data_IF_375978613247
#
_entry.id   IF_375978613247
#
_cell.length_a   1.000
_cell.length_b   1.000
_cell.length_c   1.000
_cell.angle_alpha   90.00
_cell.angle_beta   90.00
_cell.angle_gamma   90.00
#
_symmetry.space_group_name_H-M   'P 1'
#
loop_
_entity.id
_entity.type
_entity.pdbx_description
1 polymer ?
#
# COMPACT_ATOMS: atom_id res chain seq x y z
N UNK A 1 14.36 -26.32 -9.99
CA UNK A 1 14.24 -24.92 -10.74
C UNK A 1 15.24 -24.14 -10.20
N UNK A 2 16.29 -23.36 -10.41
CA UNK A 2 17.08 -22.63 -9.92
C UNK A 2 16.41 -20.90 -9.43
N UNK A 3 15.80 -20.59 -8.28
CA UNK A 3 15.17 -19.98 -7.38
C UNK A 3 16.11 -18.66 -7.36
N UNK A 4 16.02 -18.34 -8.79
CA UNK A 4 17.07 -17.06 -8.53
C UNK A 4 15.94 -15.66 -8.11
N UNK A 5 16.75 -15.30 -6.89
CA UNK A 5 16.59 -14.26 -6.70
C UNK A 5 16.45 -12.67 -6.72
N UNK A 6 15.65 -12.31 -7.04
CA UNK A 6 16.27 -10.65 -7.65
C UNK A 6 16.13 -9.70 -6.21
N UNK A 7 16.69 -8.40 -6.44
CA UNK A 7 16.77 -7.31 -5.68
C UNK A 7 15.81 -6.30 -6.52
N UNK A 8 14.67 -5.88 -5.43
CA UNK A 8 13.45 -5.46 -5.76
C UNK A 8 13.63 -4.06 -4.37
N UNK A 9 13.56 -2.46 -5.03
CA UNK A 9 13.10 -1.59 -4.21
C UNK A 9 11.97 -1.57 -3.71
N UNK A 10 11.90 -1.04 -2.40
CA UNK A 10 10.54 -1.10 -2.07
C UNK A 10 10.27 0.31 -1.70
N UNK A 11 8.90 0.68 -1.12
CA UNK A 11 8.28 1.95 -0.81
C UNK A 11 7.35 1.62 0.45
N UNK A 12 6.98 1.89 1.62
CA UNK A 12 5.95 1.65 2.26
C UNK A 12 5.29 3.25 2.86
N UNK A 13 4.36 3.38 2.73
CA UNK A 13 3.72 4.60 3.53
C UNK A 13 2.65 4.13 4.97
N UNK A 14 2.50 4.81 5.94
CA UNK A 14 1.77 4.49 6.90
C UNK A 14 0.45 4.91 7.51
N UNK A 15 -0.19 4.67 7.63
CA UNK A 15 -1.71 5.12 8.04
C UNK A 15 -1.94 5.88 9.17
N UNK A 16 -1.04 6.85 9.16
CA UNK A 16 -0.89 8.07 10.22
C UNK A 16 -1.61 9.33 9.39
N UNK A 17 -2.79 9.86 10.32
CA UNK A 17 -3.29 10.74 10.17
C UNK A 17 -3.23 12.17 10.86
N UNK A 18 -3.51 13.45 10.41
CA UNK A 18 -3.67 13.69 9.35
C UNK A 18 -1.86 14.82 9.21
N UNK A 19 -0.97 14.41 10.15
CA UNK A 19 0.06 15.49 10.11
C UNK A 19 1.59 14.69 9.53
N UNK A 20 1.76 13.78 9.80
CA UNK A 20 2.90 13.11 9.29
C UNK A 20 2.71 11.92 8.52
N UNK A 21 3.06 11.31 6.86
CA UNK A 21 3.03 10.06 6.93
C UNK A 21 4.10 9.63 6.88
N UNK A 22 4.75 8.81 7.59
CA UNK A 22 5.93 7.89 7.57
C UNK A 22 5.87 7.60 6.72
N UNK A 23 7.06 7.82 5.40
CA UNK A 23 7.63 6.86 4.59
C UNK A 23 8.56 6.70 4.64
N UNK A 24 8.56 5.18 4.14
CA UNK A 24 10.22 4.05 4.36
C UNK A 24 10.54 3.63 2.96
N UNK A 25 11.39 3.58 2.85
CA UNK A 25 12.18 3.23 1.50
C UNK A 25 13.23 2.29 1.76
N UNK A 26 13.41 1.47 1.10
CA UNK A 26 14.59 0.05 1.41
C UNK A 26 14.61 -1.13 0.36
N UNK A 27 15.36 -2.16 0.55
CA UNK A 27 15.68 -3.01 -0.50
C UNK A 27 15.22 -4.48 -0.04
N UNK A 28 14.39 -5.20 -1.34
CA UNK A 28 14.59 -6.60 -0.65
C UNK A 28 15.13 -7.61 -1.74
N UNK A 29 15.30 -9.10 -1.33
CA UNK A 29 15.81 -9.79 -2.39
C UNK A 29 14.39 -10.99 -2.38
N UNK A 30 13.70 -11.10 -3.12
CA UNK A 30 12.47 -11.71 -3.47
C UNK A 30 12.93 -12.67 -4.91
N UNK A 31 11.92 -13.70 -4.95
CA UNK A 31 11.69 -14.44 -6.34
C UNK A 31 11.41 -13.36 -7.66
N UNK A 32 10.15 -12.93 -6.80
CA UNK A 32 9.27 -12.19 -7.94
C UNK A 32 8.55 -10.96 -6.98
N UNK A 33 8.02 -9.92 -7.70
CA UNK A 33 7.21 -8.89 -6.86
C UNK A 33 6.22 -9.13 -6.18
N UNK A 34 5.44 -9.92 -6.39
CA UNK A 34 3.99 -10.49 -5.08
C UNK A 34 4.68 -10.67 -4.36
N UNK A 35 5.61 -12.09 -3.93
CA UNK A 35 6.22 -12.31 -3.10
C UNK A 35 6.99 -11.56 -2.29
N UNK A 36 7.64 -10.08 -2.52
CA UNK A 36 8.48 -9.39 -2.18
C UNK A 36 7.36 -8.84 -1.38
N UNK A 37 6.26 -8.43 -2.02
CA UNK A 37 5.61 -7.61 -1.56
C UNK A 37 4.67 -7.87 -0.12
N UNK A 38 4.32 -9.09 -0.56
CA UNK A 38 3.41 -9.40 0.99
C UNK A 38 4.70 -9.80 1.68
N UNK A 39 6.10 -10.29 1.67
CA UNK A 39 6.94 -10.05 2.86
C UNK A 39 6.81 -8.65 3.73
N UNK A 40 7.46 -7.75 2.42
CA UNK A 40 7.26 -6.33 3.14
C UNK A 40 5.54 -6.11 4.29
N UNK A 41 4.95 -6.64 3.48
CA UNK A 41 3.64 -5.88 4.30
C UNK A 41 3.71 -7.05 5.64
N UNK A 42 4.05 -7.98 5.71
CA UNK A 42 3.70 -9.40 6.55
C UNK A 42 5.14 -8.50 7.84
N UNK A 43 6.20 -8.10 7.22
CA UNK A 43 6.94 -7.21 8.54
C UNK A 43 6.76 -6.25 8.73
N UNK A 44 6.02 -5.50 8.05
CA UNK A 44 5.77 -3.87 8.63
C UNK A 44 4.80 -3.83 9.80
N UNK A 45 5.95 -3.36 10.50
CA UNK A 45 5.21 -2.65 12.55
C UNK A 45 5.77 -1.30 12.51
N UNK A 46 4.41 -1.04 12.58
CA UNK A 46 4.44 0.71 12.83
C UNK A 46 2.98 1.04 13.31
N UNK A 47 2.91 1.29 14.56
CA UNK A 47 1.65 1.94 15.18
C UNK A 47 0.24 2.02 14.54
N UNK A 48 0.73 2.91 13.62
CA UNK A 48 -0.72 3.52 12.82
C UNK A 48 -0.61 2.31 11.80
N UNK A 49 -0.38 1.11 11.04
CA UNK A 49 -0.40 -0.04 10.44
C UNK A 49 -0.03 0.86 9.12
N UNK A 50 0.58 -0.11 7.80
CA UNK A 50 0.33 0.43 6.66
C UNK A 50 -0.84 0.90 6.03
N UNK A 51 -0.57 1.86 5.18
CA UNK A 51 -1.67 2.62 4.74
C UNK A 51 -1.59 2.19 2.70
N UNK A 52 -0.17 1.88 2.28
CA UNK A 52 0.43 1.35 1.23
C UNK A 52 1.43 0.95 0.67
N UNK A 53 1.69 0.13 -0.01
CA UNK A 53 3.55 -0.10 -0.14
C UNK A 53 3.49 -0.65 -1.76
N UNK A 54 4.44 -0.44 -2.45
CA UNK A 54 4.88 -0.65 -3.52
C UNK A 54 6.19 -1.46 -3.59
N UNK A 55 6.13 -2.30 -4.69
CA UNK A 55 7.74 -3.25 -5.28
C UNK A 55 7.82 -2.30 -6.48
N UNK A 56 9.35 -1.78 -6.38
CA UNK A 56 9.88 -1.22 -7.93
C UNK A 56 10.67 -1.84 -8.52
N UNK A 57 11.12 -1.72 -9.37
CA UNK A 57 12.43 -2.45 -10.59
C UNK A 57 13.50 -1.39 -9.98
N UNK A 58 14.97 -1.59 -9.32
CA UNK A 58 15.69 -0.46 -8.92
C UNK A 58 16.34 -0.06 -10.21
N UNK A 59 15.64 0.90 -10.59
CA UNK A 59 15.69 1.25 -12.41
C UNK A 59 16.12 2.54 -12.36
N UNK A 60 16.26 3.43 -12.87
CA UNK A 60 16.26 4.94 -12.68
C UNK A 60 15.05 5.72 -13.02
N UNK A 61 13.93 4.45 -13.74
CA UNK A 61 12.69 5.17 -14.00
C UNK A 61 11.74 4.45 -12.80
N UNK A 62 12.35 3.74 -11.59
CA UNK A 62 11.43 2.84 -10.86
C UNK A 62 10.20 3.00 -10.59
N UNK A 63 9.91 1.77 -12.04
CA UNK A 63 8.40 1.54 -12.56
C UNK A 63 7.75 0.57 -11.22
N UNK A 64 6.74 0.75 -10.67
CA UNK A 64 6.03 0.02 -10.14
C UNK A 64 5.38 -1.57 -10.75
N UNK A 65 5.80 -2.64 -9.99
CA UNK A 65 5.71 -4.08 -10.23
C UNK A 65 4.41 -4.51 -9.58
N UNK A 66 4.45 -4.17 -8.23
CA UNK A 66 3.75 -4.84 -7.24
C UNK A 66 3.16 -3.56 -6.17
N UNK A 67 1.80 -3.52 -6.10
CA UNK A 67 1.55 -2.86 -4.43
C UNK A 67 -0.01 -3.34 -3.86
N UNK A 68 0.46 -2.83 -2.96
CA UNK A 68 -0.42 -2.94 -1.40
C UNK A 68 -1.35 -1.35 -1.32
N UNK A 69 -2.70 -2.06 -1.07
CA UNK A 69 -3.50 -0.85 -0.52
C UNK A 69 -4.30 -0.93 0.73
N UNK A 70 -4.05 -0.62 1.83
CA UNK A 70 -5.02 -1.21 3.19
C UNK A 70 -6.46 -1.04 3.12
N UNK A 71 -7.29 -1.34 3.62
CA UNK A 71 -8.60 -1.24 3.24
C UNK A 71 -9.08 0.20 3.63
N UNK A 72 -8.39 0.83 4.31
CA UNK A 72 -8.55 2.24 4.41
C UNK A 72 -8.28 3.13 3.01
N UNK A 73 -7.55 2.91 2.20
CA UNK A 73 -7.01 3.71 1.49
C UNK A 73 -8.04 3.34 0.18
N UNK A 74 -8.20 1.70 0.17
CA UNK A 74 -8.89 1.19 -1.14
C UNK A 74 -10.69 2.37 -0.81
N UNK A 75 -10.97 2.16 0.27
CA UNK A 75 -12.57 2.71 0.89
C UNK A 75 -12.30 4.12 0.55
N UNK A 76 -11.00 4.87 0.51
CA UNK A 76 -11.39 6.22 0.37
C UNK A 76 -10.83 6.76 -1.55
N UNK A 77 -10.08 5.73 -2.20
CA UNK A 77 -10.11 5.56 -3.49
C UNK A 77 -11.78 5.19 -4.28
N UNK A 78 -12.31 4.60 -3.24
CA UNK A 78 -13.77 3.99 -4.28
C UNK A 78 -14.65 5.17 -3.87
N UNK A 79 -14.55 5.95 -3.20
CA UNK A 79 -15.39 7.33 -2.30
C UNK A 79 -15.72 8.37 -2.91
N UNK A 80 -17.09 8.84 -3.14
CA UNK A 80 -17.80 10.00 -4.44
C UNK A 80 -16.76 11.06 -3.48
N UNK A 81 -16.63 12.26 -4.98
CA UNK A 81 -15.84 13.18 -4.60
C UNK A 81 -16.96 14.30 -3.14
N UNK A 82 -16.02 14.93 -2.85
CA UNK A 82 -16.95 15.75 -1.58
C UNK A 82 -16.00 15.98 -0.21
N UNK A 83 -16.89 16.16 0.94
CA UNK A 83 -15.95 16.46 1.91
C UNK A 83 -15.50 14.54 2.78
N UNK A 84 -14.49 14.63 2.90
CA UNK A 84 -14.07 13.12 3.41
C UNK A 84 -13.87 13.30 4.55
N UNK A 85 -14.72 12.25 5.70
CA UNK A 85 -14.72 12.73 7.47
C UNK A 85 -14.41 11.10 7.71
N UNK A 86 -13.58 10.95 8.47
CA UNK A 86 -13.54 9.52 8.93
C UNK A 86 -14.22 9.66 10.24
N UNK A 87 -14.82 8.58 10.62
CA UNK A 87 -15.21 8.61 12.10
C UNK A 87 -15.64 7.35 12.49
N UNK A 88 -16.09 7.14 14.12
CA UNK A 88 -16.45 5.81 14.54
C UNK A 88 -16.99 5.55 13.64
N UNK A 89 -16.86 4.17 13.13
CA UNK A 89 -17.40 2.97 12.29
C UNK A 89 -17.41 3.20 10.35
N UNK A 90 -16.24 3.78 9.99
CA UNK A 90 -15.88 4.28 9.16
C UNK A 90 -15.81 5.56 8.36
N UNK A 91 -15.96 5.55 6.92
CA UNK A 91 -15.40 6.85 5.77
C UNK A 91 -16.79 7.51 5.50
N UNK A 92 -17.37 8.66 5.84
CA UNK A 92 -18.18 9.33 5.37
C UNK A 92 -17.76 10.29 4.44
N UNK A 93 -18.86 10.47 3.37
CA UNK A 93 -18.61 11.46 2.46
C UNK A 93 -20.16 12.30 2.59
N UNK A 94 -20.23 13.98 2.29
CA UNK A 94 -21.28 14.54 2.69
C UNK A 94 -22.23 13.91 3.53
N UNK A 95 -21.82 13.65 4.72
CA UNK A 95 -22.37 12.70 5.71
C UNK A 95 -23.34 11.78 5.61
N UNK A 96 -22.90 10.67 4.60
CA UNK A 96 -23.12 9.50 4.18
C UNK A 96 -22.26 8.62 4.23
N UNK A 97 -22.36 7.42 5.28
CA UNK A 97 -21.89 6.65 5.37
C UNK A 97 -20.90 5.70 3.71
N UNK A 98 -19.80 5.41 3.25
CA UNK A 98 -19.13 4.94 2.14
C UNK A 98 -19.09 3.22 2.49
N UNK A 99 -19.17 2.78 1.76
CA UNK A 99 -19.35 1.41 1.74
C UNK A 99 -17.54 0.88 2.15
N UNK A 100 -17.27 -0.04 2.79
CA UNK A 100 -15.89 -0.07 3.24
C UNK A 100 -15.26 -1.41 2.05
N UNK A 101 -13.95 -0.88 1.43
CA UNK A 101 -13.53 -1.64 0.93
C UNK A 101 -12.90 -3.05 1.83
N UNK A 102 -12.12 -4.03 0.87
CA UNK A 102 -10.99 -4.69 1.55
C UNK A 102 -9.72 -4.56 1.09
N UNK A 103 -9.03 -4.48 1.71
CA UNK A 103 -7.14 -4.44 1.36
C UNK A 103 -7.38 -5.41 0.03
N UNK A 104 -6.07 -4.48 -0.59
CA UNK A 104 -5.78 -5.20 -2.13
C UNK A 104 -4.17 -5.44 -2.28
N UNK A 105 -3.91 -6.36 -2.82
CA UNK A 105 -2.81 -7.08 -3.73
C UNK A 105 -2.82 -6.89 -5.02
N UNK A 106 -2.02 -6.57 -6.05
CA UNK A 106 -2.21 -5.75 -7.07
C UNK A 106 -0.97 -5.99 -8.04
N UNK A 107 -0.92 -7.14 -8.89
CA UNK A 107 0.73 -7.18 -9.73
C UNK A 107 0.32 -6.07 -10.86
N UNK A 108 1.15 -5.28 -11.11
CA UNK A 108 1.31 -4.14 -11.81
C UNK A 108 1.53 -4.52 -13.17
N UNK A 109 0.45 -5.12 -14.09
CA UNK A 109 0.98 -5.31 -15.91
C UNK A 109 1.70 -4.36 -16.33
N UNK A 110 2.85 -4.39 -17.11
CA UNK A 110 2.97 -3.56 -17.73
C UNK A 110 2.31 -3.58 -19.58
#
# INVERSE_FOLDING_TARGET
MSNHKKVYQWATNSNAAPFFSDTDIGFIKATDPMSALEEVVNNYDHPCGLYAAAILEPSPKNPVLARYISARAATIESAPNGEHVWRQGGLYVNGKKVRERKERYELVKK
#
